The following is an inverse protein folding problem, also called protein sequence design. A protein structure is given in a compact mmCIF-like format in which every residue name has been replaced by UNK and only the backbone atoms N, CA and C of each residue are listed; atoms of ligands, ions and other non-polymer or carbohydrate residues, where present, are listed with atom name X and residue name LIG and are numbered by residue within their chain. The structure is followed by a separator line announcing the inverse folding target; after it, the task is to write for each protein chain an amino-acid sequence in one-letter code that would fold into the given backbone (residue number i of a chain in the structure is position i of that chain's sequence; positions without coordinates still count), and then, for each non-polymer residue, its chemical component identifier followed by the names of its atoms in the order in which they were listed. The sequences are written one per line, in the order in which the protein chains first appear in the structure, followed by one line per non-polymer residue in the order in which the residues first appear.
data_IF_504693962418
#
_entry.id   IF_504693962418
#
_cell.length_a   1.000
_cell.length_b   1.000
_cell.length_c   1.000
_cell.angle_alpha   90.00
_cell.angle_beta   90.00
_cell.angle_gamma   90.00
#
_symmetry.space_group_name_H-M   'P 1'
#
loop_
_entity.id
_entity.type
_entity.pdbx_description
1 polymer ?
#
# COMPACT_ATOMS: atom_id res chain seq x y z
N UNK A 1 10.96 11.85 15.08
CA UNK A 1 10.26 11.24 14.36
C UNK A 1 11.42 11.28 12.81
N UNK A 2 11.48 10.07 12.15
CA UNK A 2 12.49 9.99 11.07
C UNK A 2 11.49 11.05 9.77
N UNK A 3 11.52 11.82 9.78
CA UNK A 3 11.21 12.51 8.49
C UNK A 3 11.07 11.55 7.37
N UNK A 4 10.05 10.26 6.72
CA UNK A 4 9.91 10.09 5.92
C UNK A 4 9.39 10.96 5.15
N UNK A 5 9.58 10.82 3.95
CA UNK A 5 8.67 11.15 2.88
C UNK A 5 7.52 10.03 2.04
N UNK A 6 6.27 10.51 2.16
CA UNK A 6 5.18 9.49 1.94
C UNK A 6 4.43 10.28 0.85
N UNK A 7 4.70 9.33 -0.33
CA UNK A 7 4.14 10.26 -1.69
C UNK A 7 2.73 9.17 -1.60
N UNK A 8 1.80 9.52 -1.93
CA UNK A 8 0.84 8.26 -2.51
C UNK A 8 0.55 8.16 -4.23
N UNK A 9 1.00 6.71 -3.81
CA UNK A 9 0.93 6.36 -5.28
C UNK A 9 -0.16 5.29 -5.39
N UNK A 10 -1.05 5.59 -6.50
CA UNK A 10 -1.70 4.81 -7.22
C UNK A 10 -1.21 3.40 -7.62
N UNK A 11 -1.56 2.51 -7.19
CA UNK A 11 -1.38 0.96 -7.55
C UNK A 11 -1.51 0.37 -8.93
N UNK A 12 -1.30 1.26 -9.71
CA UNK A 12 -1.05 1.25 -11.15
C UNK A 12 0.23 0.47 -11.53
N UNK A 13 0.62 0.16 -12.65
CA UNK A 13 1.65 -0.63 -13.12
C UNK A 13 2.93 0.16 -13.33
N UNK A 14 2.92 1.65 -13.79
CA UNK A 14 4.18 2.64 -13.68
C UNK A 14 4.43 2.98 -12.76
N UNK A 15 3.97 3.01 -11.39
CA UNK A 15 4.15 3.33 -9.91
C UNK A 15 5.08 2.27 -9.41
N UNK A 16 4.18 0.54 -9.52
CA UNK A 16 4.71 -0.23 -9.10
C UNK A 16 6.22 -0.40 -9.59
N UNK A 17 6.44 -0.27 -11.10
CA UNK A 17 7.52 -0.32 -11.42
C UNK A 17 8.81 0.42 -11.31
N UNK A 18 8.74 1.84 -10.86
CA UNK A 18 8.69 2.97 -10.27
C UNK A 18 9.45 2.64 -8.87
N UNK A 19 8.71 2.40 -7.87
CA UNK A 19 8.83 1.65 -6.61
C UNK A 19 9.61 0.29 -6.96
N UNK A 20 10.18 -0.43 -7.72
CA UNK A 20 11.00 -1.47 -7.79
C UNK A 20 12.01 -1.53 -8.27
N UNK A 21 12.02 -0.09 -9.04
CA UNK A 21 13.04 0.43 -9.12
C UNK A 21 14.56 1.20 -8.52
N UNK A 22 13.74 1.68 -7.41
CA UNK A 22 14.15 2.38 -6.32
C UNK A 22 15.47 1.74 -5.79
N UNK A 23 16.91 1.98 -5.59
CA UNK A 23 17.55 1.78 -4.90
C UNK A 23 16.94 1.72 -3.14
N UNK A 24 17.75 0.55 -2.41
CA UNK A 24 17.27 -0.01 -1.14
C UNK A 24 17.46 1.89 -0.01
N UNK A 25 18.16 2.51 -0.57
CA UNK A 25 19.04 3.81 -0.24
C UNK A 25 17.98 4.42 0.10
N UNK A 26 17.13 4.82 -1.53
CA UNK A 26 15.72 5.69 -1.45
C UNK A 26 14.73 5.17 -0.62
N UNK A 27 14.51 3.74 -0.80
CA UNK A 27 13.04 3.42 -0.26
C UNK A 27 13.52 3.22 1.48
N UNK A 28 14.46 3.38 2.01
CA UNK A 28 14.64 3.54 3.59
C UNK A 28 14.19 4.82 3.87
N UNK A 29 14.16 5.72 2.93
CA UNK A 29 13.70 7.44 3.44
C UNK A 29 11.73 7.43 3.07
N UNK A 30 11.23 6.37 2.54
CA UNK A 30 10.05 6.65 1.93
C UNK A 30 9.14 5.22 2.89
N UNK A 31 7.98 5.92 2.81
CA UNK A 31 6.62 5.44 3.31
C UNK A 31 5.32 5.64 2.44
N UNK A 32 5.47 5.01 1.46
CA UNK A 32 4.36 5.55 0.74
C UNK A 32 2.68 5.03 1.00
N UNK A 33 2.02 5.87 0.76
CA UNK A 33 0.37 5.46 0.50
C UNK A 33 0.42 5.00 -0.83
N UNK A 34 -0.04 3.68 -0.28
CA UNK A 34 -0.68 2.75 -1.81
C UNK A 34 -1.95 2.85 -1.74
N UNK A 35 -2.24 3.47 -2.79
CA UNK A 35 -3.84 4.24 -2.67
C UNK A 35 -4.47 3.06 -4.65
N UNK A 36 -4.95 2.15 -3.74
CA UNK A 36 -5.77 1.13 -4.77
C UNK A 36 -6.92 1.56 -5.62
N UNK A 37 -6.39 0.84 -6.82
CA UNK A 37 -7.57 1.25 -7.90
C UNK A 37 -8.65 -0.20 -8.31
N UNK A 38 -9.30 0.29 -8.64
CA UNK A 38 -10.78 -0.42 -8.89
C UNK A 38 -10.28 -2.03 -9.53
N UNK A 39 -9.31 -2.11 -10.40
CA UNK A 39 -8.35 -3.05 -10.91
C UNK A 39 -7.77 -4.25 -10.65
N UNK A 40 -7.35 -3.62 -8.87
CA UNK A 40 -6.36 -4.63 -8.20
C UNK A 40 -7.41 -5.34 -7.72
N UNK A 41 -6.78 -7.14 -7.84
CA UNK A 41 -7.21 -8.01 -7.50
C UNK A 41 -6.56 -8.19 -6.06
N UNK A 42 -6.68 -8.68 -4.77
CA UNK A 42 -6.63 -9.31 -3.84
C UNK A 42 -5.77 -10.33 -3.90
N UNK A 43 -6.20 -11.04 -4.48
CA UNK A 43 -5.50 -12.75 -4.73
C UNK A 43 -4.04 -12.80 -4.99
N UNK A 44 -3.29 -11.75 -4.99
CA UNK A 44 -2.24 -11.85 -4.64
C UNK A 44 -1.14 -9.78 -4.69
N UNK A 45 -2.12 -9.59 -3.72
CA UNK A 45 -1.58 -8.51 -3.53
C UNK A 45 -0.47 -7.94 -2.68
N UNK A 46 -0.19 -9.27 -1.62
CA UNK A 46 0.72 -9.31 -0.78
C UNK A 46 2.18 -9.63 -1.84
N UNK A 47 1.75 -10.49 -2.22
CA UNK A 47 3.26 -10.76 -3.09
C UNK A 47 3.32 -10.04 -4.35
N UNK A 48 2.92 -8.81 -4.60
CA UNK A 48 3.02 -8.23 -5.60
C UNK A 48 3.88 -6.86 -4.74
N UNK A 49 3.31 -6.51 -3.78
CA UNK A 49 3.64 -5.43 -2.47
C UNK A 49 5.35 -5.91 -2.50
N UNK A 50 5.55 -7.31 -1.77
CA UNK A 50 6.85 -7.82 -1.65
C UNK A 50 8.10 -7.31 -3.04
N UNK A 51 7.26 -7.73 -3.92
CA UNK A 51 7.62 -7.67 -5.29
C UNK A 51 8.39 -6.79 -5.83
N UNK A 52 7.69 -5.30 -5.58
CA UNK A 52 7.65 -3.87 -5.99
C UNK A 52 8.32 -3.18 -4.82
N UNK A 53 8.04 -2.95 -3.58
CA UNK A 53 8.42 -2.40 -2.40
C UNK A 53 9.07 -3.08 -1.55
N UNK A 54 8.97 -4.45 -1.58
CA UNK A 54 10.20 -5.18 -0.67
C UNK A 54 9.31 -5.63 0.67
N UNK A 55 10.28 -6.65 0.94
CA UNK A 55 9.39 -7.30 2.08
C UNK A 55 9.92 -6.58 3.95
N UNK A 56 8.99 -6.93 4.45
CA UNK A 56 8.92 -6.38 5.99
C UNK A 56 8.82 -4.39 5.69
N UNK A 57 8.88 -3.59 4.52
CA UNK A 57 8.73 -2.20 4.35
C UNK A 57 7.39 -1.76 4.80
N UNK A 58 7.54 -0.55 5.51
CA UNK A 58 6.60 -0.03 5.96
C UNK A 58 5.49 0.58 4.94
N UNK A 59 4.27 0.68 4.65
CA UNK A 59 3.16 1.29 3.31
C UNK A 59 2.16 2.04 4.25
N UNK A 60 1.58 2.83 4.05
CA UNK A 60 -0.38 2.70 4.58
C UNK A 60 -0.70 2.65 3.15
N UNK A 61 -2.08 1.98 3.16
CA UNK A 61 -3.04 1.16 1.94
C UNK A 61 -4.25 1.97 2.09
N UNK A 62 -4.35 3.05 1.36
CA UNK A 62 -5.71 3.61 0.78
C UNK A 62 -6.49 3.01 -0.25
N UNK A 63 -8.29 3.54 -0.48
CA UNK A 63 -8.68 3.17 -1.23
C UNK A 63 -9.35 4.32 -2.56
N UNK A 64 -8.87 3.92 -3.81
CA UNK A 64 -9.17 5.14 -4.55
C UNK A 64 -10.55 5.43 -4.40
N UNK A 65 -11.72 6.56 -5.14
CA UNK A 65 -12.88 6.93 -4.69
C UNK A 65 -13.87 6.25 -6.02
N UNK A 66 -12.43 5.33 -6.90
CA UNK A 66 -13.29 4.33 -7.85
C UNK A 66 -12.83 2.83 -7.86
N UNK A 67 -12.78 2.54 -6.66
CA UNK A 67 -12.49 0.91 -6.36
C UNK A 67 -14.09 0.88 -5.93
N UNK A 68 -14.58 -0.11 -6.23
CA UNK A 68 -16.06 -0.65 -6.63
C UNK A 68 -16.09 -2.04 -5.53
N UNK A 69 -14.84 -2.65 -5.21
CA UNK A 69 -15.34 -3.92 -4.22
C UNK A 69 -15.33 -3.81 -2.70
N UNK A 70 -16.08 -4.34 -2.35
CA UNK A 70 -16.31 -4.47 -0.86
C UNK A 70 -14.61 -4.16 0.11
N UNK A 71 -14.29 -3.42 1.05
CA UNK A 71 -12.69 -3.34 1.49
C UNK A 71 -12.53 -4.32 2.16
N UNK A 72 -13.68 -4.59 3.10
CA UNK A 72 -13.68 -6.06 3.94
C UNK A 72 -13.24 -6.99 3.49
N UNK A 73 -13.48 -7.64 2.26
CA UNK A 73 -13.48 -8.58 1.29
C UNK A 73 -11.95 -8.65 0.80
N UNK A 74 -12.11 -7.57 0.50
CA UNK A 74 -10.01 -7.45 -0.34
C UNK A 74 -9.25 -7.15 0.76
N UNK A 75 -9.94 -7.02 1.77
CA UNK A 75 -8.63 -7.19 2.74
C UNK A 75 -8.22 -8.26 3.59
N UNK A 76 -9.40 -9.16 3.54
CA UNK A 76 -9.68 -10.41 3.87
C UNK A 76 -8.72 -10.95 3.12
N UNK A 77 -8.99 -11.42 1.82
CA UNK A 77 -8.30 -11.76 0.51
C UNK A 77 -7.19 -12.31 0.71
N UNK A 78 -6.74 -10.50 0.73
CA UNK A 78 -5.17 -10.07 1.33
C UNK A 78 -4.33 -10.35 2.06
N UNK A 79 -5.16 -10.58 3.22
CA UNK A 79 -4.34 -10.76 4.54
C UNK A 79 -4.54 -12.35 4.78
N UNK A 80 -5.23 -13.16 4.02
CA UNK A 80 -4.95 -14.69 4.12
C UNK A 80 -4.28 -14.94 2.92
N UNK A 81 -3.23 -14.30 2.42
CA UNK A 81 -2.22 -14.23 1.18
C UNK A 81 -1.27 -15.65 1.85
N UNK A 82 -0.33 -16.37 1.72
CA UNK A 82 1.23 -17.21 2.17
C UNK A 82 1.62 -15.70 2.73
N UNK A 83 1.88 -14.90 1.89
CA UNK A 83 3.14 -13.60 1.92
C UNK A 83 2.39 -13.04 2.58
N UNK A 84 1.34 -13.20 3.29
CA UNK A 84 0.46 -11.83 4.16
C UNK A 84 1.31 -11.40 4.97
N UNK A 85 1.99 -12.43 5.92
CA UNK A 85 2.94 -12.60 7.13
C UNK A 85 4.33 -11.93 7.00
N UNK A 86 4.80 -11.40 5.58
CA UNK A 86 6.03 -11.29 5.04
C UNK A 86 6.19 -9.52 5.24
N UNK A 87 4.60 -8.66 5.15
CA UNK A 87 4.68 -7.34 5.28
C UNK A 87 4.45 -6.80 6.30
N UNK A 88 4.83 -5.62 6.45
CA UNK A 88 4.88 -4.96 7.91
C UNK A 88 3.44 -4.93 8.46
N UNK A 89 3.96 -5.29 9.48
CA UNK A 89 2.43 -5.14 10.08
C UNK A 89 1.13 -4.52 9.92
N UNK A 90 0.22 -5.24 9.29
CA UNK A 90 -1.07 -4.46 8.86
C UNK A 90 -1.81 -3.91 10.32
N UNK A 91 -1.87 -2.70 10.62
CA UNK A 91 -2.42 -2.26 11.87
C UNK A 91 -4.03 -1.07 10.81
N UNK A 92 -5.46 -1.89 11.12
CA UNK A 92 -6.05 -0.35 10.62
C UNK A 92 -5.60 0.52 11.81
N UNK A 93 -4.68 1.38 10.77
CA UNK A 93 -4.88 2.59 11.17
C UNK A 93 -6.22 3.12 10.86
N UNK A 94 -7.38 3.91 11.26
CA UNK A 94 -8.91 4.50 11.84
C UNK A 94 -8.19 5.74 10.92
N UNK A 95 -8.50 5.39 9.72
CA UNK A 95 -8.37 7.57 8.96
C UNK A 95 -9.26 8.33 9.75
N UNK A 96 -8.18 9.17 10.51
CA UNK A 96 -9.05 10.55 11.02
C UNK A 96 -9.04 11.37 9.57
N UNK A 97 -10.25 11.49 9.02
CA UNK A 97 -10.64 12.47 8.01
C UNK A 97 -10.68 13.50 9.04
N UNK A 98 -9.69 14.59 8.73
CA UNK A 98 -9.35 15.78 9.34
C UNK A 98 -10.56 16.46 8.32
N UNK A 99 -11.70 16.98 8.26
CA UNK A 99 -12.63 18.07 7.51
C UNK A 99 -12.08 19.22 8.14
N UNK A 100 -11.17 19.99 7.36
CA UNK A 100 -10.94 21.37 7.39
C UNK A 100 -12.17 22.12 6.98
N UNK A 101 -12.66 22.33 7.73
CA UNK A 101 -14.40 23.62 7.56
C UNK A 101 -13.41 24.45 7.37
N UNK A 102 -13.44 24.80 6.02
CA UNK A 102 -13.27 26.56 5.33
C UNK A 102 -14.81 27.41 5.63
#
# INVERSE_FOLDING_TARGET
MPEFYVPILKWKEGERLALRRLSDEAKNNLCPVLNIMKETKPDSFASEIIKNWGEGRRFYLDFHPTFRDDLNDFMEAALTEPESSKLANFSKQTYRVFSINT
#
